data_IF_472221097158
#
_entry.id   IF_472221097158
#
_cell.length_a   1.000
_cell.length_b   1.000
_cell.length_c   1.000
_cell.angle_alpha   90.00
_cell.angle_beta   90.00
_cell.angle_gamma   90.00
#
_symmetry.space_group_name_H-M   'P 1'
#
loop_
_entity.id
_entity.type
_entity.pdbx_description
1 polymer ?
#
# COMPACT_ATOMS: atom_id res chain seq x y z
N UNK A 1 -5.40 18.05 -5.87
CA UNK A 1 -6.03 17.28 -4.88
C UNK A 1 -5.23 17.91 -4.28
N UNK A 2 -5.53 17.81 -2.55
CA UNK A 2 -4.56 18.62 -1.31
C UNK A 2 -4.07 17.35 -1.25
N UNK A 3 -2.59 17.15 -0.07
CA UNK A 3 -2.44 16.22 0.26
C UNK A 3 -2.90 14.93 0.92
N UNK A 4 -3.70 15.95 1.76
CA UNK A 4 -4.50 14.76 2.34
C UNK A 4 -5.88 13.90 1.97
N UNK A 5 -6.28 15.01 0.94
CA UNK A 5 -7.57 14.30 0.03
C UNK A 5 -6.73 12.84 -0.86
N UNK A 6 -5.50 13.40 -1.46
CA UNK A 6 -4.78 11.86 -2.07
C UNK A 6 -4.33 11.00 -1.49
N UNK A 7 -3.85 11.35 0.10
CA UNK A 7 -3.47 10.74 1.43
C UNK A 7 -4.83 10.20 1.48
N UNK A 8 -5.89 10.40 1.99
CA UNK A 8 -7.39 9.46 1.97
C UNK A 8 -7.82 8.66 1.12
N UNK A 9 -7.58 8.87 -0.20
CA UNK A 9 -7.85 7.85 -1.07
C UNK A 9 -7.00 7.10 -1.51
N UNK A 10 -5.87 6.78 -1.15
CA UNK A 10 -4.70 5.62 -1.13
C UNK A 10 -4.83 4.86 -0.12
N UNK A 11 -5.42 5.46 1.30
CA UNK A 11 -5.45 4.54 2.30
C UNK A 11 -6.93 3.95 2.68
N UNK A 12 -8.16 4.56 1.91
CA UNK A 12 -9.52 4.04 1.46
C UNK A 12 -8.83 2.97 1.09
N UNK A 13 -8.02 2.71 -0.50
CA UNK A 13 -8.11 1.85 -1.20
C UNK A 13 -7.46 0.72 -0.64
N UNK A 14 -6.63 0.86 -0.22
CA UNK A 14 -5.61 -0.17 0.52
C UNK A 14 -6.11 -1.00 1.79
N UNK A 15 -7.12 -0.12 2.62
CA UNK A 15 -8.05 -0.98 3.32
C UNK A 15 -8.99 -1.22 3.19
N UNK A 16 -9.68 -0.88 2.03
CA UNK A 16 -10.83 -1.78 1.41
C UNK A 16 -10.28 -3.26 0.64
N UNK A 17 -9.64 -2.91 -0.10
CA UNK A 17 -8.36 -4.10 -0.64
C UNK A 17 -8.37 -5.20 0.51
N UNK A 18 -7.48 -4.64 1.32
CA UNK A 18 -6.60 -5.71 2.17
C UNK A 18 -7.35 -6.29 3.65
N UNK A 19 -8.18 -5.09 4.31
CA UNK A 19 -8.49 -5.65 5.55
C UNK A 19 -10.25 -5.96 5.12
N UNK A 20 -10.75 -5.62 4.36
CA UNK A 20 -12.32 -5.77 4.42
C UNK A 20 -12.46 -7.73 3.00
N UNK A 21 -11.36 -7.12 2.19
CA UNK A 21 -11.47 -8.16 1.09
C UNK A 21 -10.85 -9.45 1.25
N UNK A 22 -9.32 -9.32 1.67
CA UNK A 22 -8.53 -10.82 2.07
C UNK A 22 -7.84 -11.31 2.91
N UNK A 23 -8.67 -10.25 4.19
CA UNK A 23 -8.09 -10.81 5.69
C UNK A 23 -8.15 -12.03 6.13
N UNK A 24 -9.25 -12.62 5.68
CA UNK A 24 -9.28 -13.33 6.48
C UNK A 24 -9.05 -15.19 5.57
N UNK A 25 -8.52 -14.63 4.35
CA UNK A 25 -7.66 -15.68 3.18
C UNK A 25 -6.68 -15.33 4.37
N UNK A 26 -5.80 -14.43 4.33
CA UNK A 26 -4.60 -14.05 5.31
C UNK A 26 -4.07 -14.68 6.17
N UNK A 27 -5.27 -14.48 7.25
CA UNK A 27 -5.54 -15.06 8.66
C UNK A 27 -5.19 -16.39 8.44
N UNK A 28 -5.86 -17.51 7.57
CA UNK A 28 -6.20 -18.88 7.07
C UNK A 28 -4.82 -19.26 7.11
N UNK A 29 -4.20 -18.37 6.02
CA UNK A 29 -2.41 -18.84 5.66
C UNK A 29 -1.53 -18.74 6.52
N UNK A 30 -1.20 -17.63 7.21
CA UNK A 30 -0.34 -16.89 8.24
C UNK A 30 -0.77 -17.02 8.83
N UNK A 31 -1.65 -17.48 9.78
CA UNK A 31 -2.25 -17.71 11.52
C UNK A 31 -1.50 -16.62 12.28
N UNK A 32 -1.46 -16.69 13.49
CA UNK A 32 -0.80 -16.05 14.16
C UNK A 32 0.36 -15.13 14.06
N UNK A 33 0.99 -15.81 12.64
CA UNK A 33 2.30 -14.75 12.11
C UNK A 33 1.66 -13.40 11.18
N UNK A 34 -0.17 -13.35 11.01
CA UNK A 34 -0.23 -12.62 10.35
C UNK A 34 -0.06 -11.21 9.98
N UNK A 35 0.47 -10.25 11.27
CA UNK A 35 0.90 -9.42 11.48
C UNK A 35 2.63 -9.34 11.21
N UNK A 36 3.06 -10.06 11.24
CA UNK A 36 4.48 -10.06 10.67
C UNK A 36 4.33 -9.93 9.47
N UNK A 37 3.65 -11.00 8.76
CA UNK A 37 3.59 -11.04 6.89
C UNK A 37 3.49 -9.23 6.66
N UNK A 38 2.53 -8.64 7.07
CA UNK A 38 1.87 -7.02 7.02
C UNK A 38 3.19 -6.44 7.00
N UNK A 39 3.79 -6.87 8.13
CA UNK A 39 5.47 -5.91 8.46
C UNK A 39 6.17 -6.04 7.31
N UNK A 40 6.59 -7.30 7.20
CA UNK A 40 7.39 -7.75 5.36
C UNK A 40 6.77 -7.12 4.38
N UNK A 41 5.64 -7.34 4.13
CA UNK A 41 4.94 -6.54 2.92
C UNK A 41 5.00 -4.83 3.21
N UNK A 42 4.84 -4.59 3.88
CA UNK A 42 4.97 -3.09 4.38
C UNK A 42 6.65 -2.57 4.05
N UNK A 43 7.48 -3.60 4.68
CA UNK A 43 8.42 -3.13 4.31
C UNK A 43 8.92 -3.33 2.87
N UNK A 44 8.75 -4.47 2.34
CA UNK A 44 8.27 -4.35 0.49
C UNK A 44 8.10 -3.14 -0.17
N UNK A 45 6.80 -2.58 0.25
CA UNK A 45 6.12 -1.36 -0.19
C UNK A 45 7.37 -0.37 -0.09
N UNK A 46 7.84 -0.08 1.08
CA UNK A 46 8.68 1.08 1.50
C UNK A 46 9.59 1.19 -0.11
N UNK A 47 10.02 -0.25 -0.03
CA UNK A 47 11.16 -0.19 -1.41
C UNK A 47 10.44 0.39 -2.84
N UNK A 48 9.29 0.04 -3.00
CA UNK A 48 8.68 0.15 -4.15
C UNK A 48 8.23 2.05 -3.81
N UNK A 49 7.88 2.18 -2.82
CA UNK A 49 7.87 3.46 -2.57
C UNK A 49 8.48 4.65 -2.78
N UNK A 50 9.93 3.69 -2.42
CA UNK A 50 11.21 5.24 -2.81
C UNK A 50 11.34 5.18 -4.38
N UNK A 51 11.43 3.92 -4.72
CA UNK A 51 11.40 4.16 -6.52
C UNK A 51 9.96 4.88 -7.00
N UNK A 52 9.40 4.78 -6.59
CA UNK A 52 7.88 5.89 -7.30
C UNK A 52 8.01 6.90 -6.42
N UNK A 53 8.31 7.80 -5.70
CA UNK A 53 8.61 8.95 -5.05
C UNK A 53 10.16 9.68 -5.83
N UNK A 54 10.78 8.94 -5.95
CA UNK A 54 12.07 9.62 -7.05
C UNK A 54 11.95 10.00 -8.30
N UNK A 55 10.73 8.53 -9.31
CA UNK A 55 10.44 8.94 -10.33
C UNK A 55 9.58 10.15 -10.06
N UNK A 56 8.39 10.37 -9.81
CA UNK A 56 7.57 10.98 -10.04
C UNK A 56 8.08 12.53 -9.21
N UNK A 57 8.71 12.79 -8.56
CA UNK A 57 9.48 13.80 -8.45
C UNK A 57 10.38 14.35 -9.64
N UNK A 58 10.39 13.65 -10.80
CA UNK A 58 11.10 14.15 -12.21
C UNK A 58 10.24 13.84 -12.81
N UNK A 59 9.57 12.74 -13.35
CA UNK A 59 8.52 12.31 -14.60
C UNK A 59 6.63 12.74 -13.85
N UNK A 60 6.68 13.65 -14.45
CA UNK A 60 4.44 14.67 -14.04
C UNK A 60 3.89 14.31 -14.92
N UNK A 61 3.12 12.73 -14.64
CA UNK A 61 1.94 12.06 -16.14
C UNK A 61 0.56 11.44 -15.21
N UNK A 62 -0.18 11.80 -16.18
CA UNK A 62 -1.65 11.36 -14.98
C UNK A 62 -1.62 9.62 -15.97
N UNK A 63 -0.50 9.72 -16.68
CA UNK A 63 -0.16 8.07 -16.78
C UNK A 63 0.23 7.35 -15.74
N UNK A 64 0.46 7.76 -14.68
CA UNK A 64 1.64 7.60 -13.16
C UNK A 64 2.60 8.34 -13.29
N UNK A 65 3.40 8.06 -12.45
CA UNK A 65 4.67 8.44 -11.96
C UNK A 65 5.31 7.61 -13.37
#
# INVERSE_FOLDING_TARGET
>A
MGLWQVVALAVGTMVGASIFSIFGLGARLAGPNLPLVFVFSGIVALLVAYSYAKLGSRIISDAGP
#
